data_IF_064060857651
#
_entry.id   IF_064060857651
#
_cell.length_a   1.000
_cell.length_b   1.000
_cell.length_c   1.000
_cell.angle_alpha   90.00
_cell.angle_beta   90.00
_cell.angle_gamma   90.00
#
_symmetry.space_group_name_H-M   'P 1'
#
loop_
_entity.id
_entity.type
_entity.pdbx_description
1 polymer ?
#
# COMPACT_ATOMS: atom_id res chain seq x y z
N UNK A 1 0.47 -15.88 34.21
CA UNK A 1 1.14 -15.22 32.88
C UNK A 1 0.24 -15.18 31.57
N UNK A 2 -0.71 -14.73 31.77
CA UNK A 2 -1.91 -14.48 30.93
C UNK A 2 -0.70 -13.85 29.45
N UNK A 3 -1.17 -14.54 28.63
CA UNK A 3 -0.39 -14.28 27.33
C UNK A 3 -0.84 -13.41 26.18
N UNK A 4 -0.74 -12.37 26.61
CA UNK A 4 -0.99 -11.14 25.81
C UNK A 4 -1.14 -11.42 24.44
N UNK A 5 -2.23 -12.14 24.15
CA UNK A 5 -2.79 -12.41 22.85
C UNK A 5 -2.77 -11.27 21.82
N UNK A 6 -2.37 -11.03 20.65
CA UNK A 6 -2.37 -9.85 19.73
C UNK A 6 -4.21 -10.13 19.18
N UNK A 7 -4.56 -9.07 19.29
CA UNK A 7 -6.09 -8.72 19.03
C UNK A 7 -5.65 -9.43 17.32
N UNK A 8 -7.39 -10.13 17.49
CA UNK A 8 -7.22 -10.58 15.79
C UNK A 8 -7.58 -9.21 14.87
N UNK A 9 -7.86 -8.63 15.30
CA UNK A 9 -8.05 -7.21 14.22
C UNK A 9 -6.47 -6.40 13.88
N UNK A 10 -5.62 -6.81 14.75
CA UNK A 10 -4.23 -6.38 14.93
C UNK A 10 -3.55 -6.89 13.98
N UNK A 11 -3.69 -8.53 14.21
CA UNK A 11 -3.02 -9.56 13.42
C UNK A 11 -3.19 -9.06 11.83
N UNK A 12 -4.80 -9.11 11.83
CA UNK A 12 -5.60 -8.60 10.46
C UNK A 12 -4.96 -7.56 9.42
N UNK A 13 -4.98 -6.54 10.16
CA UNK A 13 -4.22 -5.44 9.57
C UNK A 13 -2.57 -5.43 9.53
N UNK A 14 -2.11 -5.66 9.97
CA UNK A 14 -0.59 -6.08 9.98
C UNK A 14 -0.09 -7.22 8.41
N UNK A 15 -1.10 -8.01 8.79
CA UNK A 15 -1.27 -8.96 7.47
C UNK A 15 -1.51 -8.19 6.35
N UNK A 16 -2.21 -7.65 6.09
CA UNK A 16 -2.88 -6.96 5.18
C UNK A 16 -1.64 -5.69 4.59
N UNK A 17 -1.38 -4.91 5.30
CA UNK A 17 -0.43 -3.56 5.25
C UNK A 17 1.40 -4.56 4.89
N UNK A 18 1.68 -5.50 5.42
CA UNK A 18 2.76 -6.69 4.96
C UNK A 18 2.67 -6.89 3.78
N UNK A 19 1.53 -7.55 3.13
CA UNK A 19 1.22 -8.28 2.02
C UNK A 19 1.29 -7.37 0.81
N UNK A 20 0.20 -6.35 1.32
CA UNK A 20 0.65 -5.09 0.21
C UNK A 20 1.70 -4.23 -0.22
N UNK A 21 2.54 -4.45 1.17
CA UNK A 21 4.08 -3.97 0.77
C UNK A 21 4.80 -4.56 0.10
N UNK A 22 4.98 -6.15 0.32
CA UNK A 22 5.85 -7.78 -0.31
C UNK A 22 4.95 -7.50 -1.95
N UNK A 23 3.77 -7.33 -2.06
CA UNK A 23 3.47 -7.05 -3.62
C UNK A 23 4.06 -5.65 -4.12
N UNK A 24 4.16 -4.84 -3.77
CA UNK A 24 4.62 -3.45 -4.17
C UNK A 24 5.73 -3.62 -4.66
N UNK A 25 6.99 -4.23 -3.60
CA UNK A 25 7.96 -4.46 -3.79
C UNK A 25 8.55 -5.24 -4.69
N UNK A 26 7.97 -6.98 -4.72
CA UNK A 26 7.93 -7.54 -5.50
C UNK A 26 7.35 -6.87 -7.30
N UNK A 27 6.24 -5.76 -7.73
CA UNK A 27 6.12 -5.54 -8.75
C UNK A 27 7.02 -4.45 -9.04
N UNK A 28 7.54 -3.69 -8.09
CA UNK A 28 8.60 -2.73 -8.49
C UNK A 28 9.72 -3.40 -8.77
N UNK A 29 10.18 -4.59 -8.10
CA UNK A 29 11.79 -5.50 -8.74
C UNK A 29 11.30 -6.04 -9.94
N UNK A 30 9.96 -6.57 -10.49
CA UNK A 30 9.79 -6.76 -11.54
C UNK A 30 9.76 -6.16 -13.05
N UNK A 31 9.54 -4.96 -12.72
CA UNK A 31 9.46 -3.43 -13.26
C UNK A 31 11.11 -3.00 -13.74
N UNK A 32 11.79 -3.22 -12.67
CA UNK A 32 13.80 -2.77 -11.84
C UNK A 32 14.07 -3.91 -13.05
N UNK A 33 13.64 -5.21 -13.35
CA UNK A 33 14.21 -6.02 -14.17
C UNK A 33 14.05 -6.23 -15.30
N UNK A 34 12.60 -5.58 -15.80
CA UNK A 34 12.28 -5.65 -16.92
C UNK A 34 12.92 -4.60 -17.64
N UNK A 35 13.69 -4.17 -17.28
CA UNK A 35 14.23 -2.60 -18.16
C UNK A 35 13.32 -1.06 -18.24
N UNK A 36 12.35 -1.23 -17.34
CA UNK A 36 10.93 -0.61 -17.49
C UNK A 36 11.30 0.79 -16.93
N UNK A 37 12.49 1.12 -16.90
CA UNK A 37 12.68 2.01 -16.12
C UNK A 37 13.14 3.53 -16.90
N UNK A 38 13.00 3.21 -18.38
CA UNK A 38 13.24 3.99 -19.44
C UNK A 38 11.72 4.66 -20.31
N UNK A 39 10.66 3.52 -19.87
CA UNK A 39 9.21 3.58 -19.94
C UNK A 39 8.68 4.60 -18.98
N UNK A 40 9.24 4.65 -17.74
CA UNK A 40 8.43 5.92 -16.86
C UNK A 40 8.58 7.54 -17.72
N UNK A 41 9.58 7.63 -17.81
CA UNK A 41 9.49 9.19 -18.65
C UNK A 41 8.97 8.91 -20.10
N UNK A 42 8.84 7.60 -20.53
CA UNK A 42 8.33 7.60 -21.94
C UNK A 42 6.73 7.75 -21.71
N UNK A 43 6.40 7.20 -20.78
CA UNK A 43 4.96 6.78 -20.19
C UNK A 43 4.09 8.15 -19.91
N UNK A 44 5.16 9.14 -19.01
CA UNK A 44 5.00 10.52 -18.68
C UNK A 44 4.82 11.61 -19.54
N UNK A 45 5.72 11.34 -20.66
CA UNK A 45 5.73 11.94 -22.09
C UNK A 45 4.97 12.03 -22.87
N UNK A 46 3.99 10.38 -23.09
CA UNK A 46 3.05 10.18 -24.14
C UNK A 46 2.18 8.41 -23.17
N UNK A 47 1.53 8.67 -22.74
CA UNK A 47 1.01 7.55 -22.23
C UNK A 47 0.26 6.87 -22.88
N UNK A 48 -0.47 7.19 -23.90
CA UNK A 48 -1.50 6.43 -24.99
C UNK A 48 -0.11 5.49 -26.04
N UNK A 49 0.57 6.39 -26.78
CA UNK A 49 1.89 5.91 -27.65
C UNK A 49 2.82 5.01 -26.66
N UNK A 50 2.93 4.66 -25.31
CA UNK A 50 3.94 4.00 -24.42
C UNK A 50 2.90 2.59 -24.15
N UNK A 51 1.50 2.94 -24.30
CA UNK A 51 0.57 2.01 -24.04
C UNK A 51 0.69 0.29 -25.54
N UNK A 52 0.73 1.16 -26.62
CA UNK A 52 0.84 0.41 -27.61
C UNK A 52 2.14 -0.12 -27.88
N UNK A 53 3.52 0.64 -27.44
CA UNK A 53 4.74 0.11 -27.51
C UNK A 53 5.22 -0.96 -26.26
N UNK A 54 4.18 -0.65 -24.97
CA UNK A 54 4.76 -1.78 -23.69
C UNK A 54 3.63 -1.56 -22.87
N UNK A 55 2.59 -2.61 -23.10
CA UNK A 55 0.90 -2.51 -22.38
C UNK A 55 1.52 -3.37 -21.10
N UNK A 56 2.40 -4.20 -21.17
CA UNK A 56 2.97 -4.79 -19.59
C UNK A 56 3.26 -3.87 -18.36
N UNK A 57 4.43 -2.93 -19.05
CA UNK A 57 4.69 -1.96 -18.50
C UNK A 57 3.81 -0.94 -17.89
N UNK A 58 2.34 -0.70 -18.33
CA UNK A 58 1.51 0.44 -18.06
C UNK A 58 0.40 -0.29 -16.81
N UNK A 59 0.45 -1.50 -17.41
CA UNK A 59 -0.56 -2.51 -16.44
C UNK A 59 0.04 -2.66 -14.94
N UNK A 60 1.52 -2.58 -14.83
CA UNK A 60 2.27 -2.96 -13.84
C UNK A 60 2.46 -1.37 -12.97
N UNK A 61 2.45 0.12 -13.59
CA UNK A 61 2.13 0.98 -13.14
C UNK A 61 1.19 1.47 -12.39
N UNK A 62 -0.13 1.25 -13.43
CA UNK A 62 -1.76 0.98 -12.72
C UNK A 62 -1.59 0.25 -11.10
N UNK A 63 -1.42 -0.67 -11.75
CA UNK A 63 -1.52 -2.15 -10.57
C UNK A 63 -0.40 -1.29 -9.24
N UNK A 64 0.49 -0.82 -9.41
CA UNK A 64 1.48 -0.26 -8.41
C UNK A 64 0.49 1.30 -7.66
N UNK A 65 -0.12 1.81 -8.33
CA UNK A 65 -0.48 3.00 -8.07
C UNK A 65 -2.27 2.90 -7.65
N UNK A 66 -2.48 1.72 -7.79
CA UNK A 66 -3.53 0.95 -7.64
C UNK A 66 -2.94 0.13 -5.79
N UNK A 67 -2.48 -0.57 -5.50
CA UNK A 67 -1.61 -0.85 -4.70
C UNK A 67 -1.32 0.30 -3.34
N UNK A 68 -0.74 1.19 -4.09
CA UNK A 68 -0.35 2.29 -3.02
C UNK A 68 -1.78 2.97 -2.50
N UNK A 69 -2.58 3.36 -3.36
CA UNK A 69 -4.00 3.68 -2.77
C UNK A 69 -4.79 3.26 -1.83
N UNK A 70 -4.48 1.60 -2.18
CA UNK A 70 -5.06 0.34 -1.17
C UNK A 70 -4.45 0.37 0.11
N UNK A 71 -2.90 0.63 0.21
CA UNK A 71 -2.24 0.51 1.25
C UNK A 71 -2.37 2.05 2.28
N UNK A 72 -2.48 2.95 1.34
CA UNK A 72 -3.04 4.51 2.22
C UNK A 72 -4.29 4.48 2.37
N UNK A 73 -5.27 4.13 2.35
CA UNK A 73 -6.84 3.63 2.53
C UNK A 73 -6.85 3.20 4.00
N UNK A 74 -6.02 1.68 3.71
CA UNK A 74 -5.82 0.81 5.12
C UNK A 74 -5.22 1.24 6.10
N UNK A 75 -4.28 2.16 5.90
CA UNK A 75 -3.17 2.99 6.62
C UNK A 75 -4.17 3.63 7.84
N UNK A 76 -4.97 4.61 7.13
CA UNK A 76 -5.81 6.16 7.10
C UNK A 76 -7.07 5.03 8.21
N UNK A 77 -7.50 4.06 7.25
CA UNK A 77 -8.98 3.87 8.07
C UNK A 77 -8.39 2.78 9.12
N UNK A 78 -7.70 2.25 9.45
CA UNK A 78 -7.04 1.88 10.35
C UNK A 78 -6.60 2.89 11.53
N UNK A 79 -5.75 4.06 11.28
CA UNK A 79 -5.39 5.14 11.78
C UNK A 79 -6.50 5.79 12.77
N UNK A 80 -7.71 6.22 11.81
CA UNK A 80 -8.88 6.78 12.31
C UNK A 80 -9.66 5.68 13.19
N UNK A 81 -9.45 4.41 12.94
CA UNK A 81 -10.17 3.66 14.08
C UNK A 81 -9.80 3.53 15.28
N UNK A 82 -8.20 3.56 15.60
CA UNK A 82 -7.65 3.59 16.79
C UNK A 82 -7.03 5.27 17.82
N UNK A 83 -7.41 5.87 16.70
CA UNK A 83 -7.16 7.21 17.39
C UNK A 83 -8.33 8.08 18.42
N UNK A 84 -9.12 7.40 18.28
CA UNK A 84 -10.51 7.35 19.35
C UNK A 84 -10.13 6.63 20.59
N UNK A 85 -9.86 6.12 21.21
CA UNK A 85 -9.14 5.32 23.15
C UNK A 85 -9.09 6.53 23.79
N UNK A 86 -8.08 7.34 22.95
CA UNK A 86 -7.21 7.58 24.06
C UNK A 86 -7.88 9.09 24.80
N UNK A 87 -8.88 9.43 24.36
CA UNK A 87 -9.78 10.62 24.62
C UNK A 87 -10.67 10.75 26.03
N UNK A 88 -10.84 9.76 26.49
CA UNK A 88 -12.20 9.61 27.41
C UNK A 88 -11.21 9.17 28.62
N UNK A 89 -10.20 8.92 28.89
CA UNK A 89 -9.88 8.32 30.02
C UNK A 89 -8.82 9.51 30.80
N UNK A 90 -8.59 10.72 30.05
CA UNK A 90 -8.60 11.85 30.81
C UNK A 90 -9.40 12.72 30.99
N UNK A 91 -10.78 12.16 31.36
CA UNK A 91 -12.05 13.18 31.69
C UNK A 91 -12.70 12.72 32.78
N UNK A 92 -12.18 11.42 33.81
CA UNK A 92 -12.37 10.66 34.62
C UNK A 92 -11.85 10.85 35.71
N UNK A 93 -10.94 11.75 35.80
CA UNK A 93 -10.47 12.28 36.76
C UNK A 93 -10.43 13.62 37.75
N UNK A 94 -10.78 14.37 36.72
CA UNK A 94 -11.45 16.13 38.09
C UNK A 94 -13.00 15.64 38.18
#
# INVERSE_FOLDING_TARGET
MERDRPDAGILAYLGVVFGLSTLLVGMLYLLFVSGFTEGVEAFLADPVGTLGSNPLGVVYLVAIFAALVALFAVVVAFGAKYAHPSRMDHRRNN
#
